data_IF_921145658857
#
_entry.id   IF_921145658857
#
_cell.length_a   1.000
_cell.length_b   1.000
_cell.length_c   1.000
_cell.angle_alpha   90.00
_cell.angle_beta   90.00
_cell.angle_gamma   90.00
#
_symmetry.space_group_name_H-M   'P 1'
#
loop_
_entity.id
_entity.type
_entity.pdbx_description
1 polymer ?
#
# COMPACT_ATOMS: atom_id res chain seq x y z
N UNK A 1 -24.74 65.98 9.77
CA UNK A 1 -24.61 64.85 9.27
C UNK A 1 -23.61 63.70 9.32
N UNK A 2 -24.27 62.50 10.27
CA UNK A 2 -22.88 61.69 10.87
C UNK A 2 -23.08 60.62 9.65
N UNK A 3 -22.11 59.99 9.03
CA UNK A 3 -21.68 58.96 8.32
C UNK A 3 -20.64 58.13 8.93
N UNK A 4 -20.91 56.68 9.08
CA UNK A 4 -20.76 55.49 10.11
C UNK A 4 -19.90 54.75 9.34
N UNK A 5 -18.98 54.09 9.56
CA UNK A 5 -17.84 53.73 9.38
C UNK A 5 -18.72 52.53 8.53
N UNK A 6 -17.33 51.81 8.02
CA UNK A 6 -17.14 49.73 7.66
C UNK A 6 -15.73 49.65 7.09
N UNK A 7 -15.15 49.06 8.06
CA UNK A 7 -14.06 48.28 7.69
C UNK A 7 -14.16 46.90 7.21
N UNK A 8 -14.07 46.62 5.86
CA UNK A 8 -14.36 45.61 5.30
C UNK A 8 -12.64 44.93 5.60
N UNK A 9 -12.76 44.19 6.90
CA UNK A 9 -11.46 42.75 6.62
C UNK A 9 -11.96 41.93 5.79
N UNK A 10 -10.82 41.79 5.00
CA UNK A 10 -11.06 40.82 3.73
C UNK A 10 -10.24 39.42 4.43
N UNK A 11 -11.73 38.32 3.92
CA UNK A 11 -11.24 37.25 4.64
C UNK A 11 -9.97 36.51 3.34
N UNK A 12 -8.75 36.17 3.91
CA UNK A 12 -8.02 35.39 3.10
C UNK A 12 -8.29 33.98 3.37
N UNK A 13 -8.51 33.36 1.65
CA UNK A 13 -8.94 31.79 1.32
C UNK A 13 -7.73 31.14 1.39
N UNK A 14 -7.54 30.48 2.52
CA UNK A 14 -5.91 29.69 2.90
C UNK A 14 -6.60 28.61 1.84
N UNK A 15 -5.74 28.18 0.68
CA UNK A 15 -5.80 26.82 -0.31
C UNK A 15 -5.16 25.79 0.42
N UNK A 16 -5.99 25.04 0.85
CA UNK A 16 -5.17 23.81 1.42
C UNK A 16 -4.75 22.94 0.36
N UNK A 17 -3.65 23.07 -0.28
CA UNK A 17 -2.69 21.71 -0.74
C UNK A 17 -3.15 20.20 -0.07
N UNK A 18 -4.41 20.20 -0.61
CA UNK A 18 -4.38 18.74 -0.29
C UNK A 18 -4.06 18.16 -1.67
N UNK A 19 -2.81 16.92 -1.26
CA UNK A 19 -2.74 16.34 -1.98
C UNK A 19 -3.28 14.97 -2.01
N UNK A 20 -3.84 15.13 -3.44
CA UNK A 20 -4.53 13.81 -3.33
C UNK A 20 -3.76 12.42 -3.31
N UNK A 21 -4.35 11.84 -2.04
CA UNK A 21 -3.93 10.52 -1.90
C UNK A 21 -3.57 9.41 -3.14
N UNK A 22 -2.49 9.19 -4.05
CA UNK A 22 -2.41 7.99 -4.34
C UNK A 22 -3.51 7.34 -4.36
N UNK A 23 -3.92 6.71 -5.79
CA UNK A 23 -5.14 5.77 -5.37
C UNK A 23 -4.34 4.51 -5.70
N UNK A 24 -4.84 3.60 -5.06
CA UNK A 24 -4.64 2.23 -5.22
C UNK A 24 -4.19 1.25 -6.24
N UNK A 25 -3.61 0.96 -6.55
CA UNK A 25 -3.85 -0.36 -7.65
C UNK A 25 -2.41 -1.66 -7.10
N UNK A 26 -3.49 -3.16 -7.09
CA UNK A 26 -3.33 -4.43 -6.27
C UNK A 26 -3.53 -5.22 -7.94
N UNK A 27 -1.39 -5.50 -7.46
CA UNK A 27 -1.05 -5.96 -8.61
C UNK A 27 -0.77 -7.76 -7.57
N UNK A 28 -1.55 -9.25 -8.38
CA UNK A 28 -1.12 -10.10 -7.37
C UNK A 28 0.56 -10.68 -7.91
N UNK A 29 1.44 -11.02 -7.08
CA UNK A 29 2.61 -10.95 -7.65
C UNK A 29 3.42 -12.53 -7.03
N UNK A 30 2.58 -12.90 -5.84
CA UNK A 30 2.47 -14.38 -6.17
C UNK A 30 1.31 -14.98 -5.62
N UNK A 31 1.10 -16.75 -5.40
CA UNK A 31 0.66 -17.65 -4.92
C UNK A 31 1.48 -18.58 -4.42
N UNK A 32 0.74 -19.50 -3.45
CA UNK A 32 0.66 -20.48 -3.15
C UNK A 32 -0.79 -21.07 -2.84
N UNK A 33 -0.63 -22.41 -2.34
CA UNK A 33 -1.38 -23.04 -2.24
C UNK A 33 -2.84 -22.31 -0.89
N UNK A 34 -2.07 -21.40 0.08
CA UNK A 34 -2.76 -21.04 1.11
C UNK A 34 -3.06 -19.27 1.15
N UNK A 35 -2.06 -18.69 0.21
CA UNK A 35 -1.79 -17.31 0.04
C UNK A 35 -1.79 -16.64 -1.02
N UNK A 36 -2.58 -15.48 -1.54
CA UNK A 36 -2.15 -14.76 -2.75
C UNK A 36 -1.42 -12.93 -1.98
N UNK A 37 -0.29 -12.93 -2.30
CA UNK A 37 0.69 -11.85 -2.33
C UNK A 37 0.42 -10.56 -3.27
N UNK A 38 0.17 -9.62 -2.68
CA UNK A 38 -0.36 -8.56 -3.66
C UNK A 38 0.04 -7.13 -3.54
N UNK A 39 0.89 -6.58 -4.38
CA UNK A 39 1.53 -5.39 -4.05
C UNK A 39 0.52 -4.24 -4.95
N UNK A 40 0.74 -3.12 -3.90
CA UNK A 40 0.20 -1.64 -4.28
C UNK A 40 1.03 -0.95 -5.36
N UNK A 41 0.93 -0.55 -6.44
CA UNK A 41 1.73 -0.51 -7.13
C UNK A 41 1.39 1.06 -7.49
N UNK A 42 -0.06 1.34 -7.03
CA UNK A 42 -0.60 2.80 -7.09
C UNK A 42 -0.49 3.60 -5.93
N UNK A 43 0.19 2.92 -4.87
CA UNK A 43 0.57 3.49 -3.42
C UNK A 43 2.03 3.41 -3.34
N UNK A 44 2.66 3.21 -4.05
CA UNK A 44 4.28 3.34 -4.50
C UNK A 44 4.91 4.99 -3.81
N UNK A 45 5.48 4.99 -3.17
CA UNK A 45 6.51 5.81 -2.83
C UNK A 45 7.70 5.82 -3.14
N UNK A 46 8.25 7.05 -3.73
CA UNK A 46 9.81 7.07 -3.71
C UNK A 46 10.41 8.83 -3.41
N UNK A 47 11.60 8.27 -1.94
CA UNK A 47 12.07 9.37 -1.80
C UNK A 47 13.72 9.57 -2.07
N UNK A 48 14.09 10.57 -2.20
CA UNK A 48 15.27 9.96 -2.61
C UNK A 48 15.99 8.60 -3.32
N UNK A 49 16.61 7.74 -2.83
CA UNK A 49 17.19 6.09 -3.32
C UNK A 49 16.30 5.60 -2.83
N UNK A 50 15.17 5.70 -1.82
CA UNK A 50 14.10 4.69 -1.57
C UNK A 50 12.83 4.73 -2.09
N UNK A 51 12.55 3.54 -2.40
CA UNK A 51 10.92 2.91 -3.25
C UNK A 51 10.31 2.31 -1.79
N UNK A 52 9.44 2.58 -1.59
CA UNK A 52 8.41 2.13 -0.55
C UNK A 52 7.16 1.36 -1.22
N UNK A 53 6.68 0.30 -1.05
CA UNK A 53 5.58 -0.56 -1.68
C UNK A 53 4.87 -1.22 -0.04
N UNK A 54 3.58 -1.17 -0.64
CA UNK A 54 2.44 -2.37 0.32
C UNK A 54 2.29 -3.63 -0.32
N UNK A 55 2.64 -4.71 0.59
CA UNK A 55 2.06 -6.10 -0.03
C UNK A 55 0.88 -6.70 0.80
N UNK A 56 0.43 -6.94 0.51
CA UNK A 56 -0.67 -7.64 0.83
C UNK A 56 -0.62 -9.53 0.60
N UNK A 57 -0.99 -9.89 1.77
CA UNK A 57 -1.13 -11.23 2.11
C UNK A 57 -2.61 -11.82 2.19
N UNK A 58 -2.88 -12.27 1.60
CA UNK A 58 -4.29 -12.78 1.56
C UNK A 58 -4.64 -13.62 1.61
N UNK A 59 -5.23 -14.68 2.40
CA UNK A 59 -5.83 -15.81 2.70
C UNK A 59 -6.59 -16.54 1.54
N UNK A 60 -6.55 -17.47 0.86
CA UNK A 60 -7.44 -17.77 -0.48
C UNK A 60 -8.49 -19.08 0.59
N UNK A 61 -8.23 -19.37 1.96
CA UNK A 61 -9.26 -19.89 2.48
C UNK A 61 -9.94 -19.17 3.67
N UNK A 62 -10.77 -17.84 3.51
CA UNK A 62 -11.41 -17.15 4.72
C UNK A 62 -11.76 -18.24 5.01
N UNK A 63 -11.91 -17.98 6.58
CA UNK A 63 -13.23 -18.40 8.23
C UNK A 63 -14.67 -18.26 7.22
N UNK A 64 -15.05 -17.72 6.71
CA UNK A 64 -16.01 -17.07 6.18
C UNK A 64 -16.62 -16.28 5.05
N UNK A 65 -17.23 -16.09 4.12
CA UNK A 65 -17.64 -15.52 2.73
C UNK A 65 -17.23 -14.16 3.29
N UNK A 66 -17.57 -13.24 4.79
CA UNK A 66 -17.51 -12.39 4.64
C UNK A 66 -16.26 -11.86 5.83
N UNK A 67 -15.70 -12.74 5.76
CA UNK A 67 -14.16 -12.64 6.33
C UNK A 67 -12.81 -11.56 5.43
N UNK A 68 -13.31 -10.45 5.47
CA UNK A 68 -11.82 -9.61 4.64
C UNK A 68 -10.52 -9.39 5.34
N UNK A 69 -10.40 -9.97 6.11
CA UNK A 69 -8.71 -9.84 6.74
C UNK A 69 -7.76 -10.16 6.27
N UNK A 70 -6.73 -9.37 6.39
CA UNK A 70 -5.33 -9.61 5.74
C UNK A 70 -4.49 -8.77 6.59
N UNK A 71 -3.00 -8.82 6.08
CA UNK A 71 -1.74 -8.21 7.09
C UNK A 71 -1.27 -7.67 5.54
N UNK A 72 -0.89 -6.07 5.50
CA UNK A 72 -0.01 -5.73 4.67
C UNK A 72 1.23 -5.05 5.53
N UNK A 73 1.84 -5.70 4.66
CA UNK A 73 3.94 -5.10 5.38
C UNK A 73 3.68 -3.88 3.89
N UNK A 74 4.74 -3.10 4.33
CA UNK A 74 5.33 -1.97 3.84
C UNK A 74 7.05 -2.90 3.90
N UNK A 75 7.58 -2.34 1.92
CA UNK A 75 8.72 -2.77 2.03
C UNK A 75 9.52 -1.91 1.73
N UNK A 76 10.68 -1.07 2.14
CA UNK A 76 11.22 -0.03 1.67
C UNK A 76 12.91 -0.93 0.89
N UNK A 77 13.18 -0.51 -0.28
CA UNK A 77 14.33 -0.70 -1.28
C UNK A 77 14.83 0.48 -1.41
N UNK A 78 16.09 0.06 -1.30
CA UNK A 78 17.32 0.42 -2.06
C UNK A 78 17.78 -0.41 -3.20
N UNK A 79 16.91 0.41 -4.32
CA UNK A 79 17.21 -0.69 -5.61
C UNK A 79 18.45 -0.94 -6.07
N UNK A 80 19.39 0.09 -6.67
CA UNK A 80 20.74 0.29 -7.02
C UNK A 80 21.96 -0.70 -6.11
N UNK A 81 21.42 -0.69 -4.71
CA UNK A 81 22.41 -1.54 -4.04
C UNK A 81 21.59 -2.76 -3.66
N UNK A 82 20.54 -3.22 -4.06
CA UNK A 82 19.83 -4.86 -3.93
C UNK A 82 19.57 -4.61 -2.04
N UNK A 83 19.18 -3.66 -1.60
CA UNK A 83 18.56 -3.92 -0.48
C UNK A 83 17.08 -3.80 0.21
N UNK A 84 16.61 -4.25 1.06
CA UNK A 84 15.40 -4.31 1.96
C UNK A 84 15.49 -3.77 2.81
N UNK A 85 14.28 -3.10 3.44
CA UNK A 85 13.80 -3.11 4.98
C UNK A 85 12.31 -3.73 5.33
N UNK A 86 12.49 -3.54 6.31
CA UNK A 86 10.97 -3.91 6.71
C UNK A 86 9.93 -2.29 7.16
N UNK A 87 9.03 -1.81 6.56
CA UNK A 87 8.38 -0.42 7.16
C UNK A 87 7.49 -0.92 8.04
N UNK A 88 5.98 0.17 8.39
CA UNK A 88 5.23 -0.46 8.66
C UNK A 88 4.29 -1.95 8.45
N UNK A 89 3.72 -2.72 9.35
CA UNK A 89 2.79 -3.87 9.29
C UNK A 89 1.86 -3.49 10.05
N UNK A 90 0.32 -3.80 9.29
CA UNK A 90 -0.89 -2.91 9.61
C UNK A 90 -1.88 -4.40 9.37
N UNK A 91 -2.76 -4.78 10.28
CA UNK A 91 -3.61 -6.00 10.58
C UNK A 91 -5.44 -5.15 9.75
N UNK A 92 -5.46 -6.04 9.04
CA UNK A 92 -7.26 -5.78 8.72
C UNK A 92 -7.67 -6.81 9.51
N UNK A 93 -8.95 -6.51 10.08
CA UNK A 93 -10.02 -7.11 10.66
C UNK A 93 -10.88 -7.75 9.61
N UNK A 94 -12.56 -8.52 9.92
CA UNK A 94 -13.09 -9.45 8.99
C UNK A 94 -13.81 -8.32 8.41
N UNK A 95 -13.63 -6.68 9.03
CA UNK A 95 -15.16 -6.30 7.94
C UNK A 95 -13.63 -5.32 7.21
N UNK A 96 -12.73 -5.44 6.94
CA UNK A 96 -11.89 -5.46 6.29
C UNK A 96 -11.10 -4.11 6.71
N UNK A 97 -11.44 -3.17 8.07
CA UNK A 97 -11.13 -2.01 8.54
C UNK A 97 -9.60 -2.36 9.61
N UNK A 98 -8.73 -1.68 9.61
CA UNK A 98 -7.73 -1.93 9.97
C UNK A 98 -7.70 -2.24 11.43
N UNK A 99 -7.17 -2.38 12.20
CA UNK A 99 -7.12 -2.95 13.29
C UNK A 99 -6.20 -2.89 14.46
N UNK A 100 -4.56 -3.20 14.00
CA UNK A 100 -3.16 -2.45 14.48
C UNK A 100 -2.19 -2.46 13.47
N UNK A 101 -1.62 -1.61 13.42
CA UNK A 101 -0.51 -1.01 13.38
C UNK A 101 0.46 -1.13 13.87
N UNK A 102 1.44 -1.61 13.44
CA UNK A 102 2.98 -1.69 14.14
C UNK A 102 4.12 -1.10 12.93
N UNK A 103 5.36 -0.15 13.82
CA UNK A 103 6.61 0.48 12.56
C UNK A 103 7.04 -1.24 13.35
N UNK A 104 7.82 -1.51 12.36
CA UNK A 104 9.10 -2.54 12.34
C UNK A 104 9.93 -1.85 11.81
N UNK A 105 10.49 -1.28 11.02
CA UNK A 105 11.52 -0.05 10.56
C UNK A 105 13.06 -0.68 11.06
N UNK A 106 12.91 -1.97 10.45
CA UNK A 106 14.10 -3.06 10.77
C UNK A 106 15.44 -2.65 9.79
N UNK A 107 16.47 -2.99 10.34
CA UNK A 107 17.70 -2.89 9.11
C UNK A 107 17.92 -3.55 8.03
N UNK A 108 18.57 -3.02 6.90
CA UNK A 108 18.97 -2.91 5.01
C UNK A 108 19.67 -4.11 5.51
N UNK A 109 19.06 -5.08 4.84
CA UNK A 109 19.40 -6.69 4.22
C UNK A 109 19.63 -6.66 2.84
N UNK A 110 20.46 -7.49 2.50
CA UNK A 110 20.71 -7.69 0.94
C UNK A 110 19.20 -8.44 0.82
N UNK A 111 18.72 -8.30 -0.83
CA UNK A 111 18.02 -9.13 -1.28
C UNK A 111 18.40 -10.30 -1.51
N UNK A 112 17.53 -11.12 -1.27
CA UNK A 112 17.94 -13.00 -1.49
C UNK A 112 17.16 -13.47 -2.43
N UNK A 113 18.11 -13.84 -3.33
CA UNK A 113 17.08 -14.81 -4.76
C UNK A 113 15.71 -15.77 -4.16
N UNK A 114 14.65 -15.43 -4.92
CA UNK A 114 13.47 -16.85 -4.58
C UNK A 114 12.79 -16.39 -3.15
N UNK A 115 13.10 -15.32 -2.98
CA UNK A 115 11.96 -14.86 -1.21
C UNK A 115 11.03 -14.17 -2.19
N UNK A 116 10.08 -13.56 -1.07
CA UNK A 116 8.87 -12.76 -1.57
C UNK A 116 9.66 -11.75 -1.65
N UNK A 117 10.52 -11.22 -1.04
CA UNK A 117 11.40 -9.73 -1.06
C UNK A 117 12.03 -9.25 -3.07
N UNK A 118 12.22 -10.23 -3.08
CA UNK A 118 13.31 -11.00 -4.68
C UNK A 118 11.56 -10.75 -5.69
N UNK A 119 10.91 -11.33 -5.33
CA UNK A 119 9.20 -11.02 -6.37
C UNK A 119 8.82 -9.37 -6.11
N UNK A 120 8.67 -8.80 -4.98
CA UNK A 120 8.08 -7.37 -4.74
C UNK A 120 9.60 -6.21 -5.40
N UNK A 121 11.03 -7.01 -5.02
CA UNK A 121 11.77 -5.59 -5.58
C UNK A 121 11.73 -5.71 -7.22
N UNK A 122 11.32 -6.94 -7.77
CA UNK A 122 10.68 -6.69 -9.98
C UNK A 122 9.89 -5.93 -9.90
N UNK A 123 8.48 -5.80 -9.01
CA UNK A 123 7.48 -4.87 -9.25
C UNK A 123 7.94 -3.64 -8.76
N UNK A 124 8.97 -3.42 -7.36
CA UNK A 124 9.32 -2.03 -6.57
C UNK A 124 10.17 -0.95 -7.85
N UNK A 125 11.21 -2.09 -8.32
CA UNK A 125 12.82 -1.37 -8.85
C UNK A 125 12.50 -1.60 -10.54
N UNK A 126 12.07 -2.96 -10.99
CA UNK A 126 12.09 -3.45 -12.10
C UNK A 126 11.24 -3.36 -13.13
N UNK A 127 9.58 -2.68 -12.82
CA UNK A 127 8.86 -2.86 -13.24
C UNK A 127 7.88 -3.36 -13.78
N UNK A 128 8.20 -4.54 -13.22
CA UNK A 128 7.07 -5.90 -13.74
C UNK A 128 5.52 -5.71 -12.46
N UNK A 129 5.00 -5.80 -13.62
CA UNK A 129 2.73 -5.61 -12.93
C UNK A 129 2.87 -6.98 -13.68
N UNK A 130 1.55 -7.28 -12.57
CA UNK A 130 0.64 -8.13 -12.76
C UNK A 130 0.10 -8.35 -14.11
N UNK A 131 0.00 -9.22 -15.19
CA UNK A 131 -1.49 -9.58 -16.04
C UNK A 131 -2.37 -9.04 -15.49
N UNK A 132 -3.39 -8.12 -16.19
CA UNK A 132 -5.01 -8.24 -15.46
C UNK A 132 -5.43 -9.45 -15.35
N UNK A 133 -6.20 -9.60 -14.28
CA UNK A 133 -6.68 -8.15 -13.49
C UNK A 133 -5.90 -7.77 -12.39
N UNK A 134 -6.34 -6.17 -12.30
CA UNK A 134 -5.34 -5.65 -11.63
C UNK A 134 -6.75 -4.76 -10.83
N UNK A 135 -6.75 -4.51 -9.28
CA UNK A 135 -7.67 -4.12 -8.22
C UNK A 135 -7.63 -3.37 -7.45
N UNK A 136 -8.30 -2.12 -7.69
CA UNK A 136 -8.53 -0.98 -7.05
C UNK A 136 -8.57 -0.84 -5.30
N UNK A 137 -8.14 -2.02 -5.12
CA UNK A 137 -8.64 -2.78 -3.38
C UNK A 137 -8.20 -3.77 -2.90
N UNK A 138 -7.79 -4.45 -1.60
CA UNK A 138 -7.75 -5.45 -1.71
C UNK A 138 -9.23 -6.12 -0.97
N UNK A 139 -10.10 -5.38 -0.88
CA UNK A 139 -11.46 -6.17 -0.96
C UNK A 139 -11.87 -6.56 -2.25
N UNK A 140 -11.69 -5.44 -3.35
CA UNK A 140 -11.93 -6.00 -4.54
C UNK A 140 -11.38 -7.18 -5.55
N UNK A 141 -10.31 -7.34 -4.58
CA UNK A 141 -9.62 -8.69 -4.97
C UNK A 141 -10.61 -9.74 -4.12
N UNK A 142 -10.54 -9.57 -2.67
CA UNK A 142 -11.51 -10.79 -2.13
C UNK A 142 -12.78 -11.01 -2.71
N UNK A 143 -13.72 -9.74 -3.32
CA UNK A 143 -14.57 -9.92 -3.36
C UNK A 143 -14.78 -10.72 -4.97
N UNK A 144 -13.96 -10.47 -5.89
CA UNK A 144 -13.66 -10.90 -7.14
C UNK A 144 -13.18 -12.94 -7.20
N UNK A 145 -12.90 -12.99 -5.48
CA UNK A 145 -12.57 -14.59 -5.71
C UNK A 145 -11.50 -15.26 -5.27
N UNK A 146 -10.32 -14.03 -4.86
CA UNK A 146 -9.05 -14.68 -4.01
C UNK A 146 -8.49 -14.96 -5.00
N UNK A 147 -8.03 -14.79 -6.23
CA UNK A 147 -7.49 -15.24 -7.25
C UNK A 147 -7.76 -17.20 -7.29
N UNK A 148 -8.71 -17.89 -7.43
CA UNK A 148 -9.55 -18.91 -7.43
C UNK A 148 -9.91 -18.53 -8.89
#
# INVERSE_FOLDING_TARGET
>A
MKFRSAILWGVAASLAAGGVAAAQEWHAISRNAERVYLADVGGMGVVDDVTTIMVARVSRRPASPTDFSYTADEYAYRCASNQVRPGASVEYGEDGTETSRFEDGGDWETVRPDTLDAFVKQVACDGERANPPVFPSIKAFMEAGRGN
#
